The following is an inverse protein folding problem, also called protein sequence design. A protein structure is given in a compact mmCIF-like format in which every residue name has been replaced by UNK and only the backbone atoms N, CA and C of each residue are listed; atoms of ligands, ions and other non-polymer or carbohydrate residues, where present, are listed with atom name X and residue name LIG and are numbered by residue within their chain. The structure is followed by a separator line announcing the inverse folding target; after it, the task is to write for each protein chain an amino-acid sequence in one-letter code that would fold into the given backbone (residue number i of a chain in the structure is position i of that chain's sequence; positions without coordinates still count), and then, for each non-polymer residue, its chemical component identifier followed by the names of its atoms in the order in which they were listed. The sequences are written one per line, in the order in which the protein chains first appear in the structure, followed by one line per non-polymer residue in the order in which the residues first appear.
data_IF_928815995031
#
_entry.id   IF_928815995031
#
_cell.length_a   1.000
_cell.length_b   1.000
_cell.length_c   1.000
_cell.angle_alpha   90.00
_cell.angle_beta   90.00
_cell.angle_gamma   90.00
#
_symmetry.space_group_name_H-M   'P 1'
#
loop_
_entity.id
_entity.type
_entity.pdbx_description
1 polymer ?
#
# COMPACT_ATOMS: atom_id res chain seq x y z
N UNK A 1 -72.26 14.97 22.29
CA UNK A 1 -71.69 13.67 23.22
C UNK A 1 -70.37 13.08 22.08
N UNK A 2 -69.21 13.72 22.38
CA UNK A 2 -68.26 13.38 21.33
C UNK A 2 -67.37 12.36 21.80
N UNK A 3 -66.67 11.37 21.40
CA UNK A 3 -65.06 10.89 21.75
C UNK A 3 -65.46 9.57 20.12
N UNK A 4 -64.09 8.90 19.54
CA UNK A 4 -63.04 9.79 19.26
C UNK A 4 -62.26 8.51 18.27
N UNK A 5 -61.94 8.85 17.10
CA UNK A 5 -61.26 8.08 16.47
C UNK A 5 -59.88 8.09 16.71
N UNK A 6 -59.41 7.14 17.19
CA UNK A 6 -57.64 6.56 17.41
C UNK A 6 -57.11 5.74 16.10
N UNK A 7 -56.72 6.23 15.11
CA UNK A 7 -55.68 6.05 14.15
C UNK A 7 -54.21 6.00 14.87
N UNK A 8 -53.74 4.74 14.72
CA UNK A 8 -52.36 4.28 15.07
C UNK A 8 -51.72 4.84 14.36
N UNK A 9 -50.94 5.96 14.35
CA UNK A 9 -49.90 5.91 13.13
C UNK A 9 -48.33 5.39 13.62
N UNK A 10 -48.22 3.95 13.11
CA UNK A 10 -47.05 3.35 13.14
C UNK A 10 -45.95 4.18 12.51
N UNK A 11 -44.43 4.62 13.41
CA UNK A 11 -43.81 5.49 12.85
C UNK A 11 -42.88 4.60 12.38
N UNK A 12 -42.59 4.08 10.94
CA UNK A 12 -41.69 3.41 10.94
C UNK A 12 -39.92 4.20 11.05
N UNK A 13 -39.02 3.90 12.05
CA UNK A 13 -38.33 4.84 11.87
C UNK A 13 -36.96 4.18 10.95
N UNK A 14 -37.12 4.83 10.05
CA UNK A 14 -35.94 4.48 8.80
C UNK A 14 -34.40 4.91 9.65
N UNK A 15 -34.37 3.67 10.52
CA UNK A 15 -32.28 4.35 10.81
C UNK A 15 -31.75 3.60 9.36
N UNK A 16 -31.57 4.47 8.40
CA UNK A 16 -30.26 5.30 7.60
C UNK A 16 -29.48 4.91 8.30
N UNK A 17 -28.25 3.60 8.75
CA UNK A 17 -27.67 3.83 9.48
C UNK A 17 -26.71 3.50 8.54
N UNK A 18 -25.91 4.58 8.37
CA UNK A 18 -24.34 4.98 7.94
C UNK A 18 -23.19 3.49 7.30
N UNK A 19 -24.07 2.97 6.03
CA UNK A 19 -22.99 1.95 5.52
C UNK A 19 -21.32 3.11 5.03
N UNK A 20 -20.95 3.11 5.91
CA UNK A 20 -19.38 3.45 5.76
C UNK A 20 -18.97 2.95 6.22
N UNK A 21 -18.82 0.81 6.19
CA UNK A 21 -17.92 0.18 6.78
C UNK A 21 -17.75 -0.61 5.13
N UNK A 22 -16.30 -0.30 5.18
CA UNK A 22 -14.68 -1.36 4.25
C UNK A 22 -14.63 -0.53 3.21
N UNK A 23 -14.63 0.56 2.47
CA UNK A 23 -14.33 1.14 1.15
C UNK A 23 -12.65 1.50 1.72
N UNK A 24 -11.79 -0.14 1.05
CA UNK A 24 -10.43 0.49 1.08
C UNK A 24 -10.43 1.93 0.45
N UNK A 25 -9.07 2.59 1.11
CA UNK A 25 -8.57 3.95 0.68
C UNK A 25 -7.97 3.50 -0.94
N UNK A 26 -8.82 4.69 -1.99
CA UNK A 26 -8.29 4.62 -3.18
C UNK A 26 -7.58 5.92 -3.32
N UNK A 27 -6.45 5.81 -4.59
CA UNK A 27 -5.61 7.14 -4.62
C UNK A 27 -5.74 7.14 -6.46
N UNK A 28 -5.43 8.29 -7.32
CA UNK A 28 -5.68 8.29 -8.65
C UNK A 28 -4.65 8.01 -9.09
N UNK A 29 -3.82 7.33 -9.83
CA UNK A 29 -2.65 6.68 -10.24
C UNK A 29 -2.60 6.79 -12.09
N UNK A 30 -2.49 7.28 -12.72
CA UNK A 30 -1.60 7.48 -14.03
C UNK A 30 -3.34 7.49 -14.83
N UNK A 31 -4.60 7.92 -14.24
CA UNK A 31 -5.44 7.41 -15.03
C UNK A 31 -6.32 6.40 -14.76
N UNK A 32 -5.85 5.54 -13.27
CA UNK A 32 -6.77 4.38 -12.89
C UNK A 32 -6.80 4.92 -10.96
N UNK A 33 -8.07 4.50 -10.55
CA UNK A 33 -8.23 4.55 -9.00
C UNK A 33 -7.60 3.19 -8.71
N UNK A 34 -6.79 3.29 -7.76
CA UNK A 34 -6.44 1.71 -7.54
C UNK A 34 -5.89 2.07 -5.93
N UNK A 35 -5.68 0.72 -5.03
CA UNK A 35 -5.57 0.80 -3.81
C UNK A 35 -3.95 0.95 -3.42
N UNK A 36 -3.42 1.96 -2.90
CA UNK A 36 -2.71 2.87 -2.57
C UNK A 36 -1.36 1.98 -1.66
N UNK A 37 -2.13 0.85 -1.12
CA UNK A 37 -1.26 -0.15 -0.16
C UNK A 37 -1.57 -1.60 -0.49
N UNK A 38 -1.36 -1.58 -1.98
CA UNK A 38 -1.56 -2.92 -2.72
C UNK A 38 -0.52 -3.56 -2.69
N UNK A 39 -0.78 -4.92 -2.36
CA UNK A 39 0.63 -5.84 -2.29
C UNK A 39 1.19 -6.18 -3.98
N UNK A 40 1.88 -7.35 -4.09
CA UNK A 40 2.88 -6.97 -5.79
C UNK A 40 1.66 -7.63 -6.46
N UNK A 41 1.18 -8.54 -6.00
CA UNK A 41 0.10 -9.07 -7.18
C UNK A 41 -0.35 -8.03 -8.17
N UNK A 42 -1.07 -7.02 -7.06
CA UNK A 42 -2.17 -5.79 -7.28
C UNK A 42 -1.13 -4.87 -8.16
N UNK A 43 0.17 -4.40 -7.97
CA UNK A 43 0.74 -3.86 -8.89
C UNK A 43 1.07 -4.20 -10.32
N UNK A 44 1.49 -5.61 -10.45
CA UNK A 44 1.81 -6.11 -11.58
C UNK A 44 0.80 -6.35 -12.15
N UNK A 45 -0.45 -6.45 -11.69
CA UNK A 45 -2.02 -6.85 -12.50
C UNK A 45 -1.68 -5.57 -13.15
N UNK A 46 -1.36 -4.72 -13.64
CA UNK A 46 -1.54 -3.40 -14.51
C UNK A 46 0.11 -2.87 -14.81
N UNK A 47 1.06 -3.51 -14.14
CA UNK A 47 2.69 -3.02 -14.86
C UNK A 47 3.13 -4.35 -15.32
N UNK A 48 1.92 -4.47 -16.30
CA UNK A 48 2.45 -6.44 -17.08
C UNK A 48 2.85 -5.44 -18.57
N UNK A 49 3.04 -4.25 -18.85
CA UNK A 49 3.56 -4.07 -20.58
C UNK A 49 2.60 -4.02 -21.23
N UNK A 50 0.82 -4.18 -20.61
CA UNK A 50 -0.23 -4.21 -21.59
C UNK A 50 -0.85 -2.64 -21.18
N UNK A 51 -1.09 -2.83 -19.83
CA UNK A 51 -1.89 -2.01 -19.08
C UNK A 51 -1.13 -0.32 -18.70
N UNK A 52 0.25 -0.90 -18.32
CA UNK A 52 0.88 0.16 -17.67
C UNK A 52 2.65 -0.46 -18.41
N UNK A 53 3.49 0.58 -18.00
CA UNK A 53 4.71 0.15 -18.48
C UNK A 53 5.15 -0.40 -17.42
N UNK A 54 5.48 -1.88 -17.97
CA UNK A 54 6.70 -2.64 -17.72
C UNK A 54 7.46 -2.80 -16.62
N UNK A 55 7.68 -3.07 -15.42
CA UNK A 55 8.60 -2.99 -14.33
C UNK A 55 9.26 -3.81 -14.11
N UNK A 56 10.46 -3.97 -14.33
CA UNK A 56 11.35 -5.63 -14.36
C UNK A 56 11.44 -5.78 -12.44
N UNK A 57 11.30 -6.84 -12.07
CA UNK A 57 11.29 -7.00 -10.51
C UNK A 57 12.11 -8.66 -10.74
N UNK A 58 12.40 -9.06 -9.39
CA UNK A 58 13.16 -10.07 -9.59
C UNK A 58 12.89 -10.81 -8.03
N UNK A 59 11.88 -12.24 -7.95
CA UNK A 59 11.80 -13.13 -6.86
C UNK A 59 12.81 -13.78 -6.91
N UNK A 60 13.58 -14.10 -7.25
CA UNK A 60 14.84 -15.60 -6.91
C UNK A 60 16.20 -14.76 -7.70
N UNK A 61 17.04 -15.62 -7.22
CA UNK A 61 18.51 -14.94 -7.32
C UNK A 61 18.84 -13.13 -7.96
N UNK A 62 18.21 -12.69 -6.72
CA UNK A 62 18.04 -11.49 -7.55
C UNK A 62 19.82 -11.03 -7.61
N UNK A 63 19.86 -9.71 -8.62
CA UNK A 63 21.48 -8.77 -8.62
C UNK A 63 20.45 -7.41 -7.71
N UNK A 64 21.13 -6.27 -6.80
CA UNK A 64 20.38 -4.73 -6.68
C UNK A 64 20.97 -3.98 -8.00
N UNK A 65 21.40 -4.63 -8.96
CA UNK A 65 22.35 -4.17 -10.18
C UNK A 65 21.11 -4.30 -10.93
N UNK A 66 20.05 -4.80 -11.60
CA UNK A 66 19.47 -5.64 -12.55
C UNK A 66 17.89 -4.72 -12.60
N UNK A 67 17.10 -6.03 -11.36
CA UNK A 67 15.64 -6.09 -11.34
C UNK A 67 15.78 -5.77 -9.52
N UNK A 68 14.38 -4.91 -9.26
CA UNK A 68 13.83 -4.83 -8.23
C UNK A 68 14.07 -5.78 -7.48
N UNK A 69 14.68 -6.65 -5.96
CA UNK A 69 13.84 -7.67 -5.46
C UNK A 69 13.01 -7.28 -4.77
N UNK A 70 11.76 -7.92 -4.76
CA UNK A 70 10.54 -8.33 -4.56
C UNK A 70 9.95 -9.25 -4.04
N UNK A 71 9.29 -9.31 -2.91
CA UNK A 71 8.56 -10.40 -2.36
C UNK A 71 9.17 -11.35 -1.30
N UNK A 72 10.47 -10.69 -0.56
CA UNK A 72 11.81 -10.94 -0.19
C UNK A 72 10.79 -10.79 1.75
N UNK A 73 11.23 -11.62 2.64
CA UNK A 73 10.96 -11.49 4.15
C UNK A 73 12.18 -10.14 4.70
N UNK A 74 11.83 -9.23 5.30
CA UNK A 74 12.77 -8.03 6.10
C UNK A 74 12.70 -8.76 8.01
N UNK A 75 13.79 -8.78 8.06
CA UNK A 75 15.03 -8.90 7.34
C UNK A 75 15.37 -9.94 6.72
N UNK A 76 16.01 -10.08 5.79
CA UNK A 76 15.92 -11.56 5.48
C UNK A 76 17.05 -12.79 6.71
N UNK A 77 16.52 -13.73 6.55
CA UNK A 77 16.72 -14.52 7.70
C UNK A 77 18.64 -14.86 7.90
N UNK A 78 19.00 -14.73 8.61
CA UNK A 78 20.35 -14.38 9.24
C UNK A 78 21.41 -13.70 8.83
N UNK A 79 20.42 -12.72 8.43
CA UNK A 79 21.42 -11.23 8.15
C UNK A 79 20.77 -9.83 8.95
N UNK A 80 20.03 -10.44 10.08
CA UNK A 80 18.85 -9.56 10.94
C UNK A 80 20.13 -7.68 10.88
N UNK A 81 21.40 -8.75 11.61
CA UNK A 81 22.98 -7.25 11.98
C UNK A 81 22.57 -6.28 10.86
N UNK A 82 22.42 -6.85 9.71
CA UNK A 82 22.54 -5.86 8.87
C UNK A 82 21.60 -4.66 8.15
N UNK A 83 20.70 -4.93 8.99
CA UNK A 83 19.16 -4.39 8.81
C UNK A 83 18.68 -3.57 9.40
N UNK A 84 18.30 -2.32 9.39
CA UNK A 84 17.34 -1.48 10.21
C UNK A 84 16.13 -2.20 10.78
N UNK A 85 16.06 -2.03 11.87
CA UNK A 85 14.51 -2.50 12.59
C UNK A 85 13.16 -1.84 11.90
N UNK A 86 12.34 -3.17 11.90
CA UNK A 86 10.96 -2.71 11.34
C UNK A 86 10.00 -1.09 11.54
N UNK A 87 10.61 -0.70 13.24
CA UNK A 87 10.26 0.12 13.58
C UNK A 87 11.12 1.88 12.86
N UNK A 88 12.03 1.49 12.35
CA UNK A 88 12.62 2.79 11.85
C UNK A 88 12.42 2.86 10.73
N UNK A 89 12.09 1.02 9.80
CA UNK A 89 11.17 1.62 8.25
C UNK A 89 10.18 2.37 8.31
N UNK A 90 9.25 2.35 9.28
CA UNK A 90 7.99 2.66 9.66
C UNK A 90 8.06 4.32 9.90
N UNK A 91 8.91 4.66 10.50
CA UNK A 91 8.95 6.12 10.82
C UNK A 91 9.57 6.41 9.18
N UNK A 92 10.51 6.61 8.15
CA UNK A 92 10.57 6.98 7.81
C UNK A 92 9.12 6.72 6.43
N UNK A 93 8.51 6.28 6.46
CA UNK A 93 7.36 5.81 5.90
C UNK A 93 7.35 4.63 5.04
N UNK A 94 8.38 3.61 5.31
CA UNK A 94 8.23 2.40 4.32
C UNK A 94 7.06 1.25 5.25
N UNK A 95 6.73 0.84 4.14
CA UNK A 95 5.37 -0.23 4.50
C UNK A 95 5.95 -1.19 4.03
N UNK A 96 6.24 -2.59 4.91
CA UNK A 96 6.13 -3.88 4.95
C UNK A 96 5.05 -4.66 4.98
N UNK A 97 4.69 -5.53 3.38
CA UNK A 97 3.42 -6.08 3.29
C UNK A 97 3.58 -7.48 3.83
N UNK A 98 3.06 -8.28 5.03
CA UNK A 98 3.27 -9.16 5.36
C UNK A 98 4.82 -9.50 6.02
N UNK A 99 4.85 -8.76 6.45
CA UNK A 99 6.64 -8.79 6.42
C UNK A 99 7.72 -9.42 5.33
N UNK A 100 7.09 -8.83 4.15
CA UNK A 100 8.08 -8.55 3.32
C UNK A 100 8.40 -7.32 2.67
N UNK A 101 9.06 -7.14 2.07
CA UNK A 101 9.87 -5.89 1.11
C UNK A 101 8.58 -6.24 -0.56
N UNK A 102 7.50 -5.37 -0.69
CA UNK A 102 7.07 -4.90 -2.22
C UNK A 102 7.44 -4.29 -2.76
N UNK A 103 6.30 -3.77 -3.54
CA UNK A 103 6.44 -2.12 -4.30
C UNK A 103 6.01 -0.65 -3.47
N UNK A 104 4.96 -0.99 -2.43
CA UNK A 104 4.73 -0.45 -2.10
C UNK A 104 5.91 0.20 -1.09
N UNK A 105 6.60 -0.47 -0.48
CA UNK A 105 7.62 -0.33 0.19
C UNK A 105 8.95 0.72 0.36
N UNK A 106 9.04 0.36 -0.98
CA UNK A 106 10.01 1.89 -1.93
C UNK A 106 8.77 2.97 -2.28
N UNK A 107 7.94 2.50 -3.22
CA UNK A 107 7.00 3.55 -3.61
C UNK A 107 5.79 3.94 -2.78
N UNK A 108 5.18 5.38 -2.08
CA UNK A 108 3.84 5.68 -2.04
C UNK A 108 3.18 6.05 -3.36
N UNK A 109 2.24 5.68 -3.54
CA UNK A 109 1.61 6.33 -4.74
C UNK A 109 0.76 7.75 -4.09
N UNK A 110 0.94 8.44 -3.13
CA UNK A 110 0.31 9.40 -2.75
C UNK A 110 1.66 10.60 -2.79
N UNK A 111 2.88 10.02 -3.07
CA UNK A 111 3.64 11.03 -3.46
C UNK A 111 3.65 11.47 -4.59
N UNK A 112 3.45 12.59 -5.48
CA UNK A 112 3.12 13.00 -6.99
C UNK A 112 5.16 12.96 -7.44
N UNK A 113 5.78 13.09 -6.61
CA UNK A 113 7.14 13.33 -6.80
C UNK A 113 7.35 12.16 -8.02
N UNK A 114 8.44 11.96 -8.70
CA UNK A 114 8.63 11.35 -10.56
C UNK A 114 9.22 9.68 -9.09
N UNK A 115 8.39 8.65 -10.00
CA UNK A 115 8.85 7.16 -9.68
C UNK A 115 8.11 7.16 -7.99
N UNK A 116 7.80 8.27 -7.37
CA UNK A 116 6.65 7.66 -5.70
C UNK A 116 7.50 7.36 -4.73
N UNK A 117 9.08 7.53 -4.92
CA UNK A 117 9.98 7.24 -3.96
C UNK A 117 8.78 7.22 -2.46
N UNK A 118 8.97 6.45 -1.20
CA UNK A 118 8.62 6.41 0.35
C UNK A 118 9.82 7.83 0.28
N UNK A 119 11.04 7.50 0.35
CA UNK A 119 12.60 8.68 0.43
C UNK A 119 12.98 8.59 -0.82
N UNK A 120 13.52 9.79 -0.84
CA UNK A 120 14.39 10.20 -2.09
C UNK A 120 15.88 9.35 -1.75
N UNK A 121 16.06 8.69 -3.14
CA UNK A 121 17.53 8.29 -3.61
C UNK A 121 18.75 8.95 -3.72
N UNK A 122 18.57 10.12 -3.33
CA UNK A 122 20.00 10.89 -3.35
C UNK A 122 20.98 10.52 -2.09
N UNK A 123 22.14 10.30 -3.05
CA UNK A 123 23.04 9.48 -1.75
C UNK A 123 22.94 8.20 -1.19
N UNK A 124 22.17 7.87 -2.43
CA UNK A 124 21.47 6.06 -1.71
C UNK A 124 20.75 5.80 -0.18
N UNK A 125 20.13 7.23 0.03
CA UNK A 125 19.06 7.54 1.56
C UNK A 125 18.29 6.36 0.71
N UNK A 126 17.76 6.01 0.25
CA UNK A 126 16.23 4.91 0.20
C UNK A 126 17.08 3.46 0.40
N UNK A 127 18.12 3.33 -0.52
CA UNK A 127 19.04 1.70 0.36
C UNK A 127 19.37 2.22 2.16
N UNK A 128 19.84 2.88 2.73
CA UNK A 128 19.93 3.05 3.91
C UNK A 128 18.53 3.07 4.91
N UNK A 129 17.61 3.19 4.33
CA UNK A 129 16.53 3.04 5.41
C UNK A 129 16.36 1.49 6.09
N UNK A 130 16.64 0.93 5.23
CA UNK A 130 17.15 -0.78 4.83
C UNK A 130 18.40 -1.27 5.61
N UNK A 131 19.49 -0.51 4.91
CA UNK A 131 20.87 -1.43 5.43
C UNK A 131 21.32 -0.48 6.50
N UNK A 132 22.37 -1.28 7.72
CA UNK A 132 22.88 -0.78 8.46
C UNK A 132 24.55 -0.53 7.49
N UNK A 133 25.45 0.54 7.46
CA UNK A 133 26.15 0.89 6.71
C UNK A 133 27.44 0.11 7.55
#
# INVERSE_FOLDING_TARGET
MGRAVSVLAASVVFLAGSVQLCRGEEVFHHGLSVNPRGDFEDCVACHDGLIAKDVPYCTQNCSFKTAHSLQRPYPPPGQESSYQPPAVLRAEGVELVRGTVVCISCHNLRNPAPHHLVVDIDGSRLCYVCHIK
#
